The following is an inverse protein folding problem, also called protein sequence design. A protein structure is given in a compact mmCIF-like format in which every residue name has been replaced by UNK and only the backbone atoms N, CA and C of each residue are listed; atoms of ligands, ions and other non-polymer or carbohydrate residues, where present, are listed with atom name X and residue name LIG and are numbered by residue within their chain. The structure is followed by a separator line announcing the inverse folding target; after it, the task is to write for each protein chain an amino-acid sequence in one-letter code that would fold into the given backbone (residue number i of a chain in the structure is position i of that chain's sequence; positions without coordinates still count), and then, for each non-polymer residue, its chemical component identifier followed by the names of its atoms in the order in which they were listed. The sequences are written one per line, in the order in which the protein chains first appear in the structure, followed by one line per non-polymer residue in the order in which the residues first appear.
data_IF_042971483736
#
_entry.id   IF_042971483736
#
_cell.length_a   1.000
_cell.length_b   1.000
_cell.length_c   1.000
_cell.angle_alpha   90.00
_cell.angle_beta   90.00
_cell.angle_gamma   90.00
#
_symmetry.space_group_name_H-M   'P 1'
#
loop_
_entity.id
_entity.type
_entity.pdbx_description
1 polymer ?
#
# COMPACT_ATOMS: atom_id res chain seq x y z
N UNK A 1 46.67 17.05 14.54
CA UNK A 1 46.00 16.21 13.78
C UNK A 1 44.55 15.57 14.70
N UNK A 2 43.86 15.68 13.80
CA UNK A 2 41.83 15.28 13.99
C UNK A 2 42.09 14.28 13.16
N UNK A 3 41.80 12.79 13.22
CA UNK A 3 41.13 11.44 12.02
C UNK A 3 39.56 11.87 11.54
N UNK A 4 39.56 11.97 10.21
CA UNK A 4 38.67 12.66 9.76
C UNK A 4 37.54 10.84 9.30
N UNK A 5 36.40 10.71 10.30
CA UNK A 5 35.82 9.74 10.21
C UNK A 5 34.79 9.75 8.92
N UNK A 6 35.57 8.25 8.25
CA UNK A 6 34.64 8.06 7.12
C UNK A 6 33.45 7.99 7.19
N UNK A 7 32.66 8.82 6.64
CA UNK A 7 30.75 8.66 6.58
C UNK A 7 30.34 7.63 5.47
N UNK A 8 30.51 6.38 5.75
CA UNK A 8 30.50 5.57 4.64
C UNK A 8 28.85 5.42 4.65
N UNK A 9 27.88 6.39 4.02
CA UNK A 9 26.42 6.53 3.47
C UNK A 9 26.44 4.98 2.53
N UNK A 10 25.59 4.23 2.84
CA UNK A 10 24.98 2.96 1.79
C UNK A 10 24.18 3.72 0.99
N UNK A 11 24.01 3.19 -0.38
CA UNK A 11 23.26 3.72 -1.25
C UNK A 11 21.87 3.46 -1.16
N UNK A 12 20.93 4.52 -1.34
CA UNK A 12 19.52 4.29 -1.46
C UNK A 12 18.76 3.42 -2.85
N UNK A 13 18.77 2.94 -2.50
CA UNK A 13 18.35 1.75 -3.66
C UNK A 13 16.68 1.17 -3.17
N UNK A 14 16.07 2.27 -2.58
CA UNK A 14 15.31 1.76 -1.73
C UNK A 14 13.22 1.42 -2.43
N UNK A 15 13.52 2.08 -3.36
CA UNK A 15 11.75 2.52 -4.24
C UNK A 15 11.84 1.46 -4.92
N UNK A 16 13.03 0.60 -5.82
CA UNK A 16 12.36 -0.37 -6.70
C UNK A 16 11.76 -1.61 -5.77
N UNK A 17 12.50 -2.29 -4.95
CA UNK A 17 12.38 -3.10 -4.25
C UNK A 17 11.32 -3.31 -3.08
N UNK A 18 10.58 -2.37 -2.61
CA UNK A 18 9.90 -1.78 -1.77
C UNK A 18 8.55 -1.62 -2.52
N UNK A 19 8.38 -1.24 -3.45
CA UNK A 19 7.09 -1.78 -4.82
C UNK A 19 6.91 -3.12 -5.25
N UNK A 20 8.15 -3.53 -5.69
CA UNK A 20 8.39 -4.97 -6.04
C UNK A 20 7.67 -5.65 -4.91
N UNK A 21 8.51 -5.29 -3.61
CA UNK A 21 7.44 -6.39 -2.43
C UNK A 21 6.16 -6.19 -2.52
N UNK A 22 5.73 -4.57 -2.36
CA UNK A 22 4.30 -4.57 -2.17
C UNK A 22 3.73 -5.35 -3.42
N UNK A 23 3.76 -4.70 -4.41
CA UNK A 23 3.69 -5.94 -5.76
C UNK A 23 3.43 -7.27 -5.51
N UNK A 24 4.59 -7.78 -5.48
CA UNK A 24 5.04 -9.52 -4.76
C UNK A 24 3.66 -9.41 -3.78
N UNK A 25 3.50 -8.86 -2.78
CA UNK A 25 2.84 -9.36 -1.45
C UNK A 25 1.83 -9.16 -1.64
N UNK A 26 0.92 -8.29 -2.24
CA UNK A 26 -0.45 -8.18 -2.82
C UNK A 26 -0.71 -8.91 -3.94
N UNK A 27 0.15 -9.72 -4.91
CA UNK A 27 -0.26 -10.37 -5.86
C UNK A 27 0.02 -12.16 -5.26
N UNK A 28 0.91 -12.22 -4.21
CA UNK A 28 0.92 -13.24 -3.64
C UNK A 28 -0.23 -14.04 -2.69
N UNK A 29 -0.65 -12.82 -1.72
CA UNK A 29 -1.91 -12.91 -1.18
C UNK A 29 -3.00 -13.01 -1.52
N UNK A 30 -3.06 -12.38 -2.89
CA UNK A 30 -4.32 -12.46 -3.65
C UNK A 30 -4.39 -13.64 -4.34
N UNK A 31 -3.06 -14.51 -5.08
CA UNK A 31 -3.28 -16.02 -5.19
C UNK A 31 -3.52 -16.95 -4.75
N UNK A 32 -2.82 -16.99 -3.03
CA UNK A 32 -2.76 -17.65 -2.48
C UNK A 32 -4.61 -17.79 -1.55
N UNK A 33 -5.05 -17.11 -1.61
CA UNK A 33 -6.75 -16.70 -0.67
C UNK A 33 -7.91 -17.69 -2.15
N UNK A 34 -7.14 -17.26 -3.48
CA UNK A 34 -8.27 -17.98 -4.62
C UNK A 34 -8.00 -19.38 -4.36
N UNK A 35 -6.69 -20.54 -5.03
CA UNK A 35 -5.83 -21.65 -4.00
C UNK A 35 -7.06 -22.09 -2.77
N UNK A 36 -7.09 -21.43 -1.50
CA UNK A 36 -7.58 -21.56 -0.42
C UNK A 36 -9.27 -21.96 -1.14
N UNK A 37 -9.43 -21.03 -1.51
CA UNK A 37 -11.22 -20.90 -1.75
C UNK A 37 -11.66 -22.22 -2.72
N UNK A 38 -10.86 -22.33 -3.55
CA UNK A 38 -10.62 -24.04 -4.63
C UNK A 38 -11.03 -24.99 -3.46
N UNK A 39 -10.03 -25.08 -2.50
CA UNK A 39 -9.71 -26.61 -1.68
C UNK A 39 -10.94 -26.66 -0.76
N UNK A 40 -11.20 -25.28 -0.40
CA UNK A 40 -12.23 -25.99 0.79
C UNK A 40 -13.64 -25.64 0.36
N UNK A 41 -14.48 -25.32 -0.71
CA UNK A 41 -15.65 -25.78 -1.58
C UNK A 41 -15.79 -27.38 -1.99
N UNK A 42 -16.19 -28.18 -1.59
CA UNK A 42 -16.06 -29.54 -1.47
C UNK A 42 -16.86 -30.37 -2.84
N UNK A 43 -17.63 -29.03 -3.68
CA UNK A 43 -18.61 -29.67 -4.27
C UNK A 43 -18.27 -28.73 -5.63
N UNK A 44 -17.10 -29.32 -6.70
CA UNK A 44 -16.52 -28.45 -7.54
C UNK A 44 -17.24 -27.99 -8.54
N UNK A 45 -17.31 -26.75 -9.31
CA UNK A 45 -17.62 -25.99 -10.00
C UNK A 45 -18.04 -26.76 -11.17
N UNK A 46 -19.20 -26.88 -12.49
CA UNK A 46 -18.87 -27.65 -13.35
C UNK A 46 -17.32 -26.83 -14.30
N UNK A 47 -17.18 -25.78 -14.24
CA UNK A 47 -16.45 -25.50 -15.09
C UNK A 47 -15.60 -24.70 -14.35
N UNK A 48 -14.35 -24.81 -13.45
CA UNK A 48 -12.88 -24.39 -12.87
C UNK A 48 -12.64 -23.23 -13.55
N UNK A 49 -12.48 -23.27 -15.00
CA UNK A 49 -12.12 -21.74 -15.44
C UNK A 49 -12.78 -20.73 -15.34
N UNK A 50 -14.05 -20.81 -15.28
CA UNK A 50 -14.85 -19.72 -14.89
C UNK A 50 -15.25 -19.22 -13.31
N UNK A 51 -14.40 -20.16 -12.62
CA UNK A 51 -14.11 -19.51 -10.97
C UNK A 51 -12.65 -18.90 -11.37
N UNK A 52 -11.52 -19.49 -11.35
CA UNK A 52 -10.45 -18.54 -11.75
C UNK A 52 -10.60 -17.37 -12.50
N UNK A 53 -11.56 -17.38 -13.73
CA UNK A 53 -11.64 -16.51 -14.58
C UNK A 53 -12.20 -15.09 -13.82
N UNK A 54 -13.20 -15.40 -12.83
CA UNK A 54 -13.67 -14.38 -12.03
C UNK A 54 -12.78 -13.70 -10.45
N UNK A 55 -12.24 -14.70 -10.31
CA UNK A 55 -11.12 -14.29 -9.62
C UNK A 55 -9.47 -14.53 -9.71
N UNK A 56 -9.06 -14.56 -10.87
CA UNK A 56 -7.97 -13.28 -11.12
C UNK A 56 -8.15 -12.82 -12.16
N UNK A 57 -9.27 -12.41 -12.71
CA UNK A 57 -9.39 -10.98 -13.94
C UNK A 57 -10.38 -10.31 -13.35
N UNK A 58 -10.52 -9.25 -13.14
CA UNK A 58 -11.83 -8.08 -13.41
C UNK A 58 -12.89 -7.67 -12.50
N UNK A 59 -12.92 -8.38 -11.15
CA UNK A 59 -13.51 -7.79 -10.18
C UNK A 59 -12.35 -6.73 -9.83
N UNK A 60 -12.31 -5.23 -10.55
CA UNK A 60 -12.05 -4.00 -10.03
C UNK A 60 -12.70 -3.65 -8.22
N UNK A 61 -12.35 -3.35 -7.46
CA UNK A 61 -12.13 -3.16 -6.19
C UNK A 61 -13.89 -2.43 -6.53
N UNK A 62 -15.01 -3.04 -5.93
CA UNK A 62 -16.44 -2.54 -6.12
C UNK A 62 -16.31 -1.46 -5.86
N UNK A 63 -17.34 -0.97 -6.56
CA UNK A 63 -17.78 0.75 -7.20
C UNK A 63 -18.02 1.35 -5.72
N UNK A 64 -18.49 0.80 -4.83
CA UNK A 64 -18.80 1.04 -3.47
C UNK A 64 -17.48 0.92 -2.41
N UNK A 65 -16.75 0.09 -2.29
CA UNK A 65 -14.91 0.19 -2.01
C UNK A 65 -14.31 1.08 -2.44
N UNK A 66 -14.44 1.28 -4.07
CA UNK A 66 -13.49 2.72 -4.54
C UNK A 66 -14.42 4.02 -4.23
N UNK A 67 -15.39 4.37 -4.17
CA UNK A 67 -15.70 5.51 -3.37
C UNK A 67 -15.40 5.73 -2.25
N UNK A 68 -15.37 4.81 -1.26
CA UNK A 68 -15.65 4.60 0.44
C UNK A 68 -13.57 4.46 0.56
N UNK A 69 -12.70 3.99 -0.22
CA UNK A 69 -11.18 4.57 -0.07
C UNK A 69 -11.24 5.82 -0.97
N UNK A 70 -11.88 6.86 -1.77
CA UNK A 70 -11.53 8.20 -2.67
C UNK A 70 -12.10 8.88 -1.42
N UNK A 71 -13.66 8.58 -0.70
CA UNK A 71 -13.58 9.57 0.56
C UNK A 71 -12.42 9.52 1.88
N UNK A 72 -12.33 8.54 2.44
CA UNK A 72 -11.18 8.52 3.12
C UNK A 72 -9.51 9.16 2.90
N UNK A 73 -8.94 8.97 1.69
CA UNK A 73 -7.98 9.68 0.92
C UNK A 73 -8.02 11.06 0.88
N UNK A 74 -9.59 11.58 0.42
CA UNK A 74 -10.12 13.19 0.91
C UNK A 74 -9.73 13.49 2.03
N UNK A 75 -10.01 12.91 3.30
CA UNK A 75 -10.54 13.28 4.66
C UNK A 75 -9.02 13.12 5.26
N UNK A 76 -8.07 12.39 4.79
CA UNK A 76 -6.90 11.91 5.05
C UNK A 76 -5.71 12.79 4.82
N UNK A 77 -6.13 13.37 3.59
CA UNK A 77 -5.60 14.28 2.65
C UNK A 77 -5.65 15.68 3.68
N UNK A 78 -7.00 16.27 4.07
CA UNK A 78 -7.27 17.55 5.06
C UNK A 78 -6.92 17.51 6.18
N UNK A 79 -6.44 16.24 7.08
CA UNK A 79 -6.22 16.40 8.22
C UNK A 79 -4.63 16.39 8.25
N UNK A 80 -3.88 16.02 7.03
CA UNK A 80 -2.30 15.91 6.78
C UNK A 80 -2.21 17.47 6.43
N UNK A 81 -2.98 18.24 5.42
CA UNK A 81 -2.47 19.80 5.44
C UNK A 81 -2.98 20.30 6.40
N UNK A 82 -3.81 20.39 7.49
CA UNK A 82 -4.14 20.75 8.84
C UNK A 82 -2.68 20.68 9.76
N UNK A 83 -2.29 19.47 9.75
CA UNK A 83 -1.20 19.17 10.56
C UNK A 83 -0.07 19.87 9.98
N UNK A 84 0.32 20.05 8.88
CA UNK A 84 1.53 20.31 8.24
C UNK A 84 1.47 22.32 8.22
N UNK A 85 0.13 22.49 8.20
CA UNK A 85 0.12 24.28 8.54
C UNK A 85 0.27 24.57 10.30
N UNK A 86 0.05 23.62 10.88
CA UNK A 86 0.30 23.80 12.41
C UNK A 86 1.58 23.09 13.00
N UNK A 87 2.24 22.52 12.16
CA UNK A 87 3.68 22.11 12.23
C UNK A 87 4.83 23.53 12.02
N UNK A 88 3.91 23.98 10.88
CA UNK A 88 5.05 25.12 10.13
C UNK A 88 4.99 26.11 10.99
N UNK A 89 3.89 26.73 11.67
CA UNK A 89 2.98 27.72 12.89
C UNK A 89 3.96 27.59 13.73
N UNK A 90 3.99 26.22 14.80
CA UNK A 90 4.49 25.83 15.69
C UNK A 90 5.89 26.41 15.59
N UNK A 91 6.54 25.42 14.62
CA UNK A 91 8.44 25.88 14.15
C UNK A 91 8.21 27.15 14.19
N UNK A 92 7.83 27.89 13.66
CA UNK A 92 7.63 29.57 13.59
C UNK A 92 7.78 29.87 14.71
N UNK A 93 7.18 29.86 15.91
CA UNK A 93 6.79 30.33 16.73
C UNK A 93 8.00 29.58 18.14
N UNK A 94 8.38 28.41 18.15
CA UNK A 94 9.48 27.98 18.59
C UNK A 94 10.94 28.59 17.76
N UNK A 95 11.12 29.16 16.81
CA UNK A 95 12.24 29.77 16.29
C UNK A 95 12.24 31.46 16.50
N UNK A 96 10.90 31.19 16.80
CA UNK A 96 10.80 33.53 16.88
C UNK A 96 11.18 33.73 18.60
N UNK A 97 11.56 32.63 19.45
CA UNK A 97 11.65 32.95 20.53
C UNK A 97 13.35 31.99 20.81
#
# INVERSE_FOLDING_TARGET
MCPKRAVSTPPFHLPFTFIHAVLFHNNFSFSFAVLVALYEETEKPNNALDFIKLHLGAAGPEPADAEALRMELADLQQKCNLLMEENKELRNRVRCC
#
